data_IF_819649104659
#
_entry.id   IF_819649104659
#
_cell.length_a   1.000
_cell.length_b   1.000
_cell.length_c   1.000
_cell.angle_alpha   90.00
_cell.angle_beta   90.00
_cell.angle_gamma   90.00
#
_symmetry.space_group_name_H-M   'P 1'
#
loop_
_entity.id
_entity.type
_entity.pdbx_description
1 polymer ?
#
# COMPACT_ATOMS: atom_id res chain seq x y z
N UNK A 1 -12.54 -16.60 -3.07
CA UNK A 1 -12.97 -15.05 -3.05
C UNK A 1 -12.16 -14.11 -2.16
N UNK A 2 -13.24 -14.24 -0.93
CA UNK A 2 -12.33 -13.21 -0.04
C UNK A 2 -11.63 -13.96 1.04
N UNK A 3 -10.96 -15.09 1.40
CA UNK A 3 -9.72 -15.32 1.26
C UNK A 3 -8.31 -15.77 0.81
N UNK A 4 -8.28 -15.71 -0.50
CA UNK A 4 -7.07 -14.87 -1.80
C UNK A 4 -7.15 -13.66 -1.66
N UNK A 5 -7.89 -12.94 -1.32
CA UNK A 5 -8.00 -11.43 -1.56
C UNK A 5 -6.81 -11.29 0.00
N UNK A 6 -7.37 -11.69 1.28
CA UNK A 6 -6.60 -11.65 2.15
C UNK A 6 -5.08 -11.99 2.21
N UNK A 7 -5.72 -13.31 1.98
CA UNK A 7 -3.63 -13.84 1.79
C UNK A 7 -2.95 -13.10 0.69
N UNK A 8 -3.24 -12.52 -0.20
CA UNK A 8 -2.40 -11.80 -1.78
C UNK A 8 -2.11 -10.54 -0.82
N UNK A 9 -3.01 -9.81 -0.09
CA UNK A 9 -2.53 -8.80 0.68
C UNK A 9 -1.69 -8.83 1.87
N UNK A 10 -1.53 -9.91 2.22
CA UNK A 10 -0.86 -10.16 3.46
C UNK A 10 0.72 -10.58 2.60
N UNK A 11 1.00 -11.23 1.97
CA UNK A 11 2.00 -11.71 0.92
C UNK A 11 2.40 -10.33 0.38
N UNK A 12 1.78 -9.39 -0.13
CA UNK A 12 1.94 -7.94 -0.64
C UNK A 12 2.76 -7.07 0.47
N UNK A 13 2.11 -7.49 1.57
CA UNK A 13 2.67 -6.62 3.14
C UNK A 13 3.98 -7.48 3.24
N UNK A 14 4.41 -8.92 3.89
CA UNK A 14 5.38 -9.39 3.40
C UNK A 14 6.76 -9.03 2.48
N UNK A 15 6.27 -8.14 1.18
CA UNK A 15 7.36 -7.85 -0.18
C UNK A 15 7.16 -6.74 0.29
N UNK A 16 6.47 -5.84 1.15
CA UNK A 16 7.28 -4.45 1.59
C UNK A 16 7.38 -4.31 2.63
N UNK A 17 7.57 -5.29 3.68
CA UNK A 17 8.71 -5.38 5.08
C UNK A 17 9.93 -5.87 4.48
N UNK A 18 10.03 -6.57 3.64
CA UNK A 18 11.24 -7.24 3.45
C UNK A 18 12.31 -6.22 2.18
N UNK A 19 11.34 -5.71 1.58
CA UNK A 19 11.74 -4.46 0.33
C UNK A 19 11.08 -2.93 0.90
N UNK A 20 11.21 -2.21 1.21
CA UNK A 20 10.72 -1.03 1.44
C UNK A 20 10.63 0.46 0.81
N UNK A 21 12.15 0.20 0.44
CA UNK A 21 12.28 0.99 -0.55
C UNK A 21 12.07 0.63 -2.41
N UNK A 22 12.09 -0.75 -2.64
CA UNK A 22 11.58 -1.38 -4.03
C UNK A 22 10.40 -0.85 -5.12
N UNK A 23 9.26 -0.21 -4.24
CA UNK A 23 8.18 0.45 -5.21
C UNK A 23 8.30 2.13 -5.45
N UNK A 24 7.76 2.03 -6.56
CA UNK A 24 7.70 3.25 -7.05
C UNK A 24 7.05 4.69 -5.69
N UNK A 25 8.11 5.49 -5.47
CA UNK A 25 7.22 6.69 -4.86
C UNK A 25 6.27 7.16 -5.27
N UNK A 26 5.31 7.59 -4.40
CA UNK A 26 4.40 8.86 -5.00
C UNK A 26 4.31 10.13 -4.25
N UNK A 27 5.19 9.82 -3.32
CA UNK A 27 5.74 11.20 -2.83
C UNK A 27 6.84 11.16 -2.11
N UNK A 28 7.30 12.03 -1.12
CA UNK A 28 9.03 11.83 -0.60
C UNK A 28 8.76 10.81 0.70
N UNK A 29 7.48 11.12 0.99
CA UNK A 29 7.59 9.63 2.15
C UNK A 29 6.50 8.41 1.96
N UNK A 30 5.93 8.69 0.85
CA UNK A 30 4.71 7.52 0.41
C UNK A 30 4.95 6.51 -1.17
N UNK A 31 4.98 5.07 -0.63
CA UNK A 31 5.32 3.98 -2.10
C UNK A 31 4.10 3.41 -2.08
N UNK A 32 4.05 3.24 -3.37
CA UNK A 32 2.92 2.38 -3.70
C UNK A 32 3.42 0.95 -4.15
N UNK A 33 2.60 -0.23 -3.91
CA UNK A 33 2.88 -1.43 -4.05
C UNK A 33 1.66 -2.11 -4.81
N UNK A 34 1.92 -2.48 -5.93
CA UNK A 34 0.60 -3.38 -6.31
C UNK A 34 0.30 -5.00 -6.08
N UNK A 35 -1.12 -5.11 -5.66
CA UNK A 35 -1.56 -6.34 -5.01
C UNK A 35 -1.47 -7.17 -6.44
N UNK A 36 -0.76 -8.18 -6.42
CA UNK A 36 -0.54 -8.78 -7.77
C UNK A 36 -2.05 -9.54 -8.77
N UNK A 37 -2.28 -10.43 -8.32
CA UNK A 37 -3.94 -10.74 -8.49
C UNK A 37 -4.98 -10.06 -7.90
N UNK A 38 -5.02 -8.79 -8.14
CA UNK A 38 -6.56 -8.11 -7.95
C UNK A 38 -5.71 -6.60 -7.87
N UNK A 39 -7.17 -5.72 -8.63
CA UNK A 39 -6.59 -4.37 -9.00
C UNK A 39 -6.90 -3.52 -7.78
N UNK A 40 -6.53 -3.84 -7.00
CA UNK A 40 -5.37 -2.85 -5.24
C UNK A 40 -3.96 -2.73 -5.53
N UNK A 41 -3.94 -1.32 -4.31
CA UNK A 41 -2.35 -1.06 -3.93
C UNK A 41 -2.54 -0.79 -2.71
N UNK A 42 -1.57 -1.19 -2.08
CA UNK A 42 -0.79 -1.11 -0.94
C UNK A 42 -0.39 0.72 -0.73
N UNK A 43 -0.73 1.34 0.15
CA UNK A 43 0.27 2.86 -0.12
C UNK A 43 0.54 2.38 1.42
N UNK A 44 1.86 2.90 1.68
CA UNK A 44 2.13 2.85 2.56
C UNK A 44 3.33 4.17 2.91
N UNK A 45 3.84 4.56 4.46
CA UNK A 45 5.35 5.16 4.73
C UNK A 45 6.00 4.08 5.01
N UNK A 46 7.49 4.57 4.85
CA UNK A 46 8.51 4.24 5.66
C UNK A 46 9.07 5.20 6.79
N UNK A 47 9.10 5.26 7.91
CA UNK A 47 9.14 5.69 8.94
C UNK A 47 10.89 4.88 9.43
N UNK A 48 11.36 5.30 10.24
CA UNK A 48 12.79 4.81 10.68
C UNK A 48 12.64 3.14 11.45
N UNK A 49 11.59 2.94 12.31
CA UNK A 49 11.61 1.48 12.31
C UNK A 49 10.51 0.73 11.88
N UNK A 50 8.99 1.65 10.99
CA UNK A 50 8.24 1.12 11.47
C UNK A 50 7.42 1.76 9.94
N UNK A 51 6.93 0.79 8.96
CA UNK A 51 6.01 0.42 7.92
C UNK A 51 4.34 1.35 8.34
N UNK A 52 3.89 2.36 7.95
CA UNK A 52 2.81 2.32 7.78
C UNK A 52 1.58 2.36 6.83
N UNK A 53 0.88 1.26 7.11
CA UNK A 53 -0.04 0.99 5.80
C UNK A 53 -0.85 2.23 5.65
N UNK A 54 -1.30 3.16 5.36
CA UNK A 54 -1.69 4.31 4.94
C UNK A 54 -3.03 3.85 4.41
N UNK A 55 -3.18 2.68 2.89
CA UNK A 55 -4.47 2.77 2.77
C UNK A 55 -4.37 1.47 1.71
N UNK A 56 -5.43 0.74 1.50
CA UNK A 56 -5.58 -0.53 0.75
C UNK A 56 -6.64 0.38 -0.55
N UNK A 57 -6.24 0.63 -1.89
CA UNK A 57 -7.31 1.15 -2.61
C UNK A 57 -7.31 0.08 -3.60
N UNK A 58 -8.73 0.10 -4.30
CA UNK A 58 -8.86 -0.67 -5.16
C UNK A 58 -9.10 0.81 -7.04
N UNK A 59 -8.02 0.26 -7.72
CA UNK A 59 -7.69 1.02 -8.71
C UNK A 59 -9.14 1.59 -9.31
N UNK A 60 -9.96 0.97 -9.70
CA UNK A 60 -11.27 2.03 -10.28
C UNK A 60 -12.49 2.60 -9.66
N UNK A 61 -12.50 2.52 -8.44
CA UNK A 61 -13.55 3.24 -7.24
C UNK A 61 -13.77 4.53 -7.16
N UNK A 62 -12.27 4.65 -6.12
CA UNK A 62 -11.64 6.07 -5.65
C UNK A 62 -10.63 6.44 -6.29
N UNK A 63 -9.73 6.60 -7.20
CA UNK A 63 -8.57 7.00 -7.41
C UNK A 63 -8.48 7.82 -6.47
N UNK A 64 -6.83 8.02 -5.63
CA UNK A 64 -6.15 9.12 -4.66
C UNK A 64 -6.93 9.11 -3.33
N UNK A 65 -7.98 8.55 -2.98
CA UNK A 65 -8.44 9.52 -1.85
C UNK A 65 -7.71 9.00 -0.25
N UNK A 66 -6.46 8.29 -0.79
CA UNK A 66 -5.72 7.98 0.22
C UNK A 66 -5.29 9.37 0.93
N UNK A 67 -4.89 10.55 -0.12
CA UNK A 67 -3.93 11.73 0.11
C UNK A 67 -4.80 12.41 1.50
N UNK A 68 -6.35 12.39 1.85
CA UNK A 68 -7.00 12.70 2.41
C UNK A 68 -6.71 12.21 3.66
N UNK A 69 -6.27 10.99 4.00
CA UNK A 69 -5.85 10.20 5.26
C UNK A 69 -4.52 11.10 5.45
N UNK A 70 -4.01 11.20 4.86
CA UNK A 70 -2.48 11.87 4.86
C UNK A 70 -2.55 13.87 5.79
N UNK A 71 -4.01 14.24 4.98
CA UNK A 71 -3.57 15.79 5.12
C UNK A 71 -4.05 16.04 6.96
N UNK A 72 -4.09 14.92 7.49
CA UNK A 72 -4.52 15.37 9.13
C UNK A 72 -3.23 14.60 10.10
N UNK A 73 -1.92 14.46 9.71
CA UNK A 73 -1.00 14.04 10.10
C UNK A 73 0.65 14.94 10.04
#
# INVERSE_FOLDING_TARGET
MGFEFSDEVKETVTRIRNYPEAWTPLSRRTRRCQVHRFPYSIIYETRSEVIIIVAIQHHRRKPNNWRKRLAGQ
#
